data_IF_588567233045
#
_entry.id   IF_588567233045
#
_cell.length_a   1.000
_cell.length_b   1.000
_cell.length_c   1.000
_cell.angle_alpha   90.00
_cell.angle_beta   90.00
_cell.angle_gamma   90.00
#
_symmetry.space_group_name_H-M   'P 1'
#
loop_
_entity.id
_entity.type
_entity.pdbx_description
1 polymer ?
#
# COMPACT_ATOMS: atom_id res chain seq x y z
N UNK A 1 -12.17 24.02 -21.42
CA UNK A 1 -13.17 22.80 -20.81
C UNK A 1 -12.36 22.10 -19.65
N UNK A 2 -13.11 22.77 -18.66
CA UNK A 2 -13.00 22.24 -17.03
C UNK A 2 -13.59 20.49 -17.23
N UNK A 3 -13.02 19.81 -17.22
CA UNK A 3 -13.42 18.56 -17.33
C UNK A 3 -14.13 18.10 -15.51
N UNK A 4 -15.41 18.64 -15.02
CA UNK A 4 -15.76 17.72 -13.73
C UNK A 4 -15.03 17.06 -13.15
N UNK A 5 -14.61 16.69 -12.20
CA UNK A 5 -14.43 15.60 -11.37
C UNK A 5 -15.33 15.05 -10.46
N UNK A 6 -16.34 15.26 -10.48
CA UNK A 6 -17.77 14.38 -10.19
C UNK A 6 -17.32 12.56 -10.16
N UNK A 7 -16.44 12.33 -9.41
CA UNK A 7 -15.88 10.74 -9.55
C UNK A 7 -17.51 10.19 -9.22
N UNK A 8 -18.23 9.22 -9.35
CA UNK A 8 -19.00 8.17 -9.18
C UNK A 8 -18.52 8.29 -7.73
N UNK A 9 -19.25 8.62 -6.69
CA UNK A 9 -19.45 8.54 -5.18
C UNK A 9 -19.59 7.04 -4.72
N UNK A 10 -19.43 6.07 -4.91
CA UNK A 10 -19.65 4.83 -4.47
C UNK A 10 -20.93 4.70 -3.56
N UNK A 11 -21.99 4.26 -2.96
CA UNK A 11 -22.91 4.44 -1.90
C UNK A 11 -22.80 3.68 -0.83
N UNK A 12 -21.42 4.06 -0.06
CA UNK A 12 -20.68 3.18 0.75
C UNK A 12 -22.39 2.62 1.86
N UNK A 13 -23.30 3.14 1.85
CA UNK A 13 -24.39 2.82 2.75
C UNK A 13 -24.67 1.20 2.41
N UNK A 14 -24.84 1.39 0.60
CA UNK A 14 -25.69 -0.25 0.59
C UNK A 14 -24.48 -1.62 0.00
N UNK A 15 -23.35 -1.21 0.38
CA UNK A 15 -22.50 -2.10 0.32
C UNK A 15 -22.40 -2.84 1.45
N UNK A 16 -22.23 -4.43 1.11
CA UNK A 16 -22.64 -5.35 2.80
C UNK A 16 -21.08 -5.38 3.17
N UNK A 17 -21.13 -5.51 4.57
CA UNK A 17 -20.16 -6.10 5.60
C UNK A 17 -19.70 -7.17 5.18
N UNK A 18 -18.06 -7.25 4.94
CA UNK A 18 -17.54 -8.77 5.00
C UNK A 18 -17.90 -10.18 5.70
N UNK A 19 -18.35 -10.57 5.11
CA UNK A 19 -18.58 -12.53 5.66
C UNK A 19 -16.98 -12.68 6.03
N UNK A 20 -16.74 -13.95 6.83
CA UNK A 20 -15.89 -14.43 7.34
C UNK A 20 -15.05 -14.98 6.25
N UNK A 21 -15.64 -15.68 5.40
CA UNK A 21 -14.97 -16.63 4.52
C UNK A 21 -14.70 -16.29 3.13
N UNK A 22 -14.39 -14.63 3.14
CA UNK A 22 -14.12 -14.39 2.19
C UNK A 22 -12.21 -13.57 1.95
N UNK A 23 -11.55 -13.85 1.14
CA UNK A 23 -10.57 -13.84 0.58
C UNK A 23 -10.07 -12.10 1.29
N UNK A 24 -10.94 -11.16 0.72
CA UNK A 24 -10.94 -10.13 0.88
C UNK A 24 -11.36 -9.41 2.40
N UNK A 25 -11.78 -10.16 3.41
CA UNK A 25 -12.74 -10.26 4.51
C UNK A 25 -11.46 -11.04 6.05
N UNK A 26 -10.72 -11.67 5.64
CA UNK A 26 -10.10 -12.66 6.55
C UNK A 26 -9.28 -11.38 7.40
N UNK A 27 -9.26 -11.89 8.52
CA UNK A 27 -8.54 -11.36 10.15
C UNK A 27 -7.24 -11.84 9.80
N UNK A 28 -6.21 -10.25 9.21
CA UNK A 28 -4.99 -10.56 9.46
C UNK A 28 -4.43 -10.25 10.91
N UNK A 29 -3.68 -9.89 11.01
CA UNK A 29 -2.84 -9.63 12.65
C UNK A 29 -3.47 -7.83 13.22
N UNK A 30 -3.18 -8.29 14.28
CA UNK A 30 -3.68 -6.62 15.01
C UNK A 30 -2.22 -6.32 14.87
N UNK A 31 -2.12 -4.63 14.92
CA UNK A 31 -0.99 -3.63 14.21
C UNK A 31 0.09 -4.32 15.15
N UNK A 32 1.16 -4.83 14.78
CA UNK A 32 2.50 -4.45 15.66
C UNK A 32 3.22 -3.38 15.01
N UNK A 33 3.16 -1.76 15.38
CA UNK A 33 3.69 -0.95 15.03
C UNK A 33 4.67 -0.91 15.31
N UNK A 34 5.99 0.04 14.24
CA UNK A 34 7.50 0.19 14.41
C UNK A 34 7.15 1.28 15.32
N UNK A 35 7.82 1.27 16.25
CA UNK A 35 8.65 2.18 17.05
C UNK A 35 8.22 3.91 17.08
N UNK A 36 9.09 4.09 15.59
CA UNK A 36 9.66 5.25 14.91
C UNK A 36 8.76 5.66 14.18
N UNK A 37 7.33 5.15 13.43
CA UNK A 37 6.34 4.99 12.05
C UNK A 37 5.96 6.91 12.11
N UNK A 38 5.71 7.17 13.67
CA UNK A 38 5.69 8.59 13.24
C UNK A 38 6.68 9.77 12.76
N UNK A 39 7.85 9.28 12.94
CA UNK A 39 8.88 10.08 11.85
C UNK A 39 8.80 9.87 10.54
N UNK A 40 7.90 9.22 9.99
CA UNK A 40 7.59 9.15 8.31
C UNK A 40 6.88 8.00 8.12
N UNK A 41 5.04 8.06 7.77
CA UNK A 41 4.94 6.78 7.27
C UNK A 41 4.17 7.28 6.07
N UNK A 42 3.11 6.60 5.16
CA UNK A 42 2.32 6.29 4.48
C UNK A 42 0.69 6.45 5.17
N UNK A 43 0.04 7.17 4.77
CA UNK A 43 -1.80 7.01 4.73
C UNK A 43 -1.96 6.62 3.49
N UNK A 44 -3.09 5.73 3.42
CA UNK A 44 -3.84 5.14 2.00
C UNK A 44 -5.15 5.94 2.07
N UNK A 45 -5.30 6.18 0.80
CA UNK A 45 -7.27 6.33 -0.56
C UNK A 45 -7.06 5.15 -1.10
N UNK A 46 -8.42 4.68 -1.73
CA UNK A 46 -8.68 3.90 -2.65
C UNK A 46 -9.69 4.27 -3.19
N UNK A 47 -9.59 4.14 -4.33
CA UNK A 47 -10.69 4.60 -5.38
C UNK A 47 -11.86 4.14 -5.98
N UNK A 48 -12.42 4.30 -6.19
CA UNK A 48 -14.39 3.19 -6.25
C UNK A 48 -13.48 1.83 -6.89
N UNK A 49 -12.62 2.04 -7.89
CA UNK A 49 -12.66 1.23 -9.26
C UNK A 49 -11.50 -0.11 -8.82
N UNK A 50 -11.64 -0.68 -7.58
CA UNK A 50 -10.91 -1.53 -7.50
C UNK A 50 -11.20 -2.36 -5.95
N UNK A 51 -10.39 -3.05 -5.86
CA UNK A 51 -10.27 -3.76 -4.79
C UNK A 51 -9.88 -3.16 -3.28
N UNK A 52 -10.65 -3.11 -2.37
CA UNK A 52 -9.91 -2.45 -1.10
C UNK A 52 -8.70 -3.14 -0.50
N UNK A 53 -7.60 -2.85 0.35
CA UNK A 53 -6.84 -3.34 0.75
C UNK A 53 -7.20 -4.94 1.53
N UNK A 54 -6.56 -5.90 1.86
CA UNK A 54 -6.95 -6.84 2.27
C UNK A 54 -5.31 -7.55 3.54
N UNK A 55 -5.72 -8.68 4.55
CA UNK A 55 -4.69 -9.16 4.89
C UNK A 55 -3.80 -10.35 3.89
N UNK A 56 -2.53 -10.52 3.69
CA UNK A 56 -2.32 -11.48 3.25
C UNK A 56 -1.86 -13.11 3.52
N UNK A 57 -2.28 -12.63 5.18
CA UNK A 57 -2.02 -14.26 5.55
C UNK A 57 -3.25 -13.68 7.12
N UNK A 58 -4.22 -14.76 6.80
CA UNK A 58 -5.13 -14.71 8.14
C UNK A 58 -4.78 -15.63 9.25
N UNK A 59 -5.04 -14.84 10.48
CA UNK A 59 -4.81 -15.78 11.56
C UNK A 59 -6.34 -16.28 12.05
N UNK A 60 -5.55 -17.85 12.32
CA UNK A 60 -7.47 -18.63 12.81
C UNK A 60 -7.09 -19.31 14.26
N UNK A 61 -7.06 -18.97 15.37
CA UNK A 61 -6.52 -19.42 17.03
C UNK A 61 -5.10 -19.22 16.69
N UNK A 62 -4.17 -20.38 16.57
CA UNK A 62 -2.79 -20.00 16.77
C UNK A 62 -2.47 -20.15 15.68
N UNK A 63 -3.00 -20.60 14.27
CA UNK A 63 -2.25 -20.92 13.36
C UNK A 63 -2.39 -19.34 12.35
N UNK A 64 -1.48 -19.74 11.12
CA UNK A 64 -1.60 -18.70 9.80
C UNK A 64 -1.90 -19.51 8.83
N UNK A 65 -2.65 -18.51 8.01
CA UNK A 65 -2.58 -18.87 6.54
C UNK A 65 -2.83 -18.06 5.55
N UNK A 66 -2.05 -18.41 4.34
CA UNK A 66 -1.58 -17.52 3.05
C UNK A 66 -3.67 -17.26 2.49
N UNK A 67 -3.54 -15.77 2.66
CA UNK A 67 -4.87 -15.71 1.55
C UNK A 67 -4.29 -15.76 0.46
N UNK A 68 -5.76 -17.00 0.37
CA UNK A 68 -5.66 -17.35 -1.38
C UNK A 68 -6.17 -16.49 -2.44
N UNK A 69 -6.49 -15.06 -2.27
CA UNK A 69 -6.53 -14.16 -2.96
C UNK A 69 -7.92 -14.78 -3.76
N UNK A 70 -8.63 -13.42 -4.87
CA UNK A 70 -9.89 -13.93 -6.03
C UNK A 70 -9.52 -14.30 -7.50
N UNK A 71 -10.50 -14.78 -7.80
CA UNK A 71 -9.87 -14.79 -9.39
C UNK A 71 -10.49 -13.40 -10.14
N UNK A 72 -10.07 -13.81 -10.91
CA UNK A 72 -10.26 -12.30 -11.93
C UNK A 72 -11.40 -12.32 -12.44
N UNK A 73 -12.65 -13.24 -12.18
CA UNK A 73 -13.87 -12.91 -12.74
C UNK A 73 -15.01 -11.73 -11.94
N UNK A 74 -15.80 -11.63 -12.56
CA UNK A 74 -16.61 -10.61 -12.08
C UNK A 74 -16.17 -8.61 -12.42
N UNK A 75 -16.63 -7.55 -11.55
CA UNK A 75 -16.42 -6.86 -11.81
C UNK A 75 -15.10 -6.51 -10.97
N UNK A 76 -14.79 -5.11 -11.26
CA UNK A 76 -13.11 -4.65 -10.99
C UNK A 76 -13.38 -4.85 -8.80
N UNK A 77 -14.16 -4.38 -8.49
CA UNK A 77 -14.55 -4.26 -6.75
C UNK A 77 -15.59 -5.35 -6.23
N UNK A 78 -15.57 -6.05 -7.15
CA UNK A 78 -16.75 -7.29 -7.05
C UNK A 78 -15.81 -8.70 -5.93
N UNK A 79 -16.63 -8.68 -4.72
CA UNK A 79 -16.11 -9.34 -3.83
C UNK A 79 -14.79 -8.99 -3.00
N UNK A 80 -14.85 -7.78 -3.13
CA UNK A 80 -13.38 -7.24 -2.30
C UNK A 80 -13.69 -5.61 -2.12
N UNK A 81 -14.70 -5.33 -1.75
CA UNK A 81 -14.63 -3.85 -1.77
C UNK A 81 -15.68 -4.01 -0.61
N UNK A 82 -15.63 -4.17 0.84
CA UNK A 82 -16.54 -4.02 1.81
C UNK A 82 -16.72 -2.77 2.39
N UNK A 83 -17.59 -2.86 2.99
CA UNK A 83 -18.04 -1.41 4.02
C UNK A 83 -16.53 -1.67 4.66
N UNK A 84 -16.86 -2.15 5.94
CA UNK A 84 -15.32 -3.05 7.07
C UNK A 84 -14.29 -3.62 6.58
N UNK A 85 -14.14 -3.43 5.52
CA UNK A 85 -13.00 -4.49 4.92
C UNK A 85 -11.38 -3.97 5.63
N UNK A 86 -11.31 -2.40 5.07
CA UNK A 86 -10.10 -1.74 5.76
C UNK A 86 -9.65 -1.94 7.23
N UNK A 87 -10.55 -2.37 8.16
CA UNK A 87 -10.38 -2.43 9.26
C UNK A 87 -9.80 -3.91 9.93
N UNK A 88 -9.91 -4.85 8.92
CA UNK A 88 -9.42 -6.28 8.65
C UNK A 88 -7.75 -6.53 8.18
N UNK A 89 -7.90 -5.23 7.19
CA UNK A 89 -6.74 -5.15 6.39
C UNK A 89 -5.18 -4.84 7.26
N UNK A 90 -4.30 -5.92 6.45
CA UNK A 90 -2.69 -5.64 6.81
C UNK A 90 -1.82 -4.78 6.16
N UNK A 91 -0.91 -3.87 6.92
CA UNK A 91 0.03 -2.95 5.77
C UNK A 91 1.00 -3.91 6.21
N UNK A 92 2.14 -4.30 5.31
CA UNK A 92 3.52 -5.16 5.66
C UNK A 92 4.46 -4.13 5.73
N UNK A 93 4.77 -3.95 6.55
CA UNK A 93 6.24 -2.77 6.97
C UNK A 93 7.58 -3.41 7.17
N UNK A 94 8.44 -3.17 6.43
CA UNK A 94 9.97 -3.00 6.68
C UNK A 94 10.28 -2.08 6.92
N UNK A 95 11.38 -1.89 7.66
CA UNK A 95 12.83 -0.63 7.11
C UNK A 95 14.00 -1.45 7.15
N UNK A 96 14.85 -1.24 6.52
CA UNK A 96 15.94 -0.52 6.16
C UNK A 96 16.79 0.32 6.02
N UNK A 97 17.89 0.00 7.13
CA UNK A 97 18.88 1.58 6.94
C UNK A 97 20.40 1.20 6.44
N UNK A 98 21.17 1.94 5.74
CA UNK A 98 22.97 1.47 6.07
C UNK A 98 23.29 3.18 6.16
N UNK A 99 24.56 3.08 6.73
CA UNK A 99 25.53 4.27 6.90
C UNK A 99 26.20 4.50 5.70
N UNK A 100 26.41 5.89 5.06
CA UNK A 100 27.44 6.12 3.98
C UNK A 100 27.96 7.55 4.29
N UNK A 101 29.22 7.66 4.69
CA UNK A 101 30.26 8.99 4.79
C UNK A 101 29.19 9.82 6.34
N UNK A 102 28.91 8.66 7.11
CA UNK A 102 28.53 9.50 8.75
C UNK A 102 26.46 9.96 8.66
N UNK A 103 26.32 9.48 7.56
CA UNK A 103 24.70 9.61 7.20
C UNK A 103 24.21 8.10 7.60
N UNK A 104 22.88 8.25 8.18
CA UNK A 104 22.37 7.01 8.46
C UNK A 104 20.73 7.04 7.23
N UNK A 105 21.07 6.30 6.18
CA UNK A 105 20.09 6.35 4.91
C UNK A 105 18.98 5.20 5.51
N UNK A 106 17.99 5.09 5.58
CA UNK A 106 16.95 4.36 5.43
C UNK A 106 15.37 3.94 4.49
N UNK A 107 15.15 2.88 4.00
CA UNK A 107 14.19 2.81 3.10
C UNK A 107 13.09 2.14 4.03
N UNK A 108 11.45 2.57 4.04
CA UNK A 108 10.27 2.33 4.87
C UNK A 108 9.52 1.63 3.62
N UNK A 109 9.29 -0.02 3.47
CA UNK A 109 8.61 -0.08 2.61
C UNK A 109 7.14 0.00 3.42
N UNK A 110 6.08 0.24 3.07
CA UNK A 110 4.98 -0.17 2.79
C UNK A 110 4.11 -0.83 1.78
N UNK A 111 3.77 -2.55 2.17
CA UNK A 111 3.86 -3.44 1.25
C UNK A 111 2.05 -3.26 1.51
N UNK A 112 1.14 -2.80 0.21
CA UNK A 112 -0.59 -3.17 0.56
C UNK A 112 -0.54 -4.22 -0.29
N UNK A 113 -1.22 -4.86 -0.02
CA UNK A 113 -2.20 -6.45 -0.54
C UNK A 113 -3.78 -6.00 -1.12
N UNK A 114 -3.99 -6.21 -2.10
CA UNK A 114 -5.02 -6.92 -2.79
C UNK A 114 -5.88 -8.08 -3.00
N UNK A 115 -6.83 -8.61 -3.00
CA UNK A 115 -7.14 -10.00 -3.21
C UNK A 115 -6.63 -10.43 -4.49
N UNK A 116 -7.04 -9.34 -5.72
CA UNK A 116 -7.18 -9.64 -7.31
C UNK A 116 -6.83 -8.15 -7.50
N UNK A 117 -6.22 -7.79 -9.03
CA UNK A 117 -5.70 -6.60 -9.75
C UNK A 117 -6.43 -6.88 -11.51
N UNK A 118 -7.42 -5.95 -11.32
CA UNK A 118 -7.92 -6.52 -12.42
C UNK A 118 -8.24 -4.72 -13.33
N UNK A 119 -8.04 -5.43 -15.11
CA UNK A 119 -7.70 -4.03 -16.08
C UNK A 119 -9.15 -3.66 -16.77
N UNK A 120 -10.47 -4.52 -16.77
CA UNK A 120 -11.13 -4.32 -17.42
C UNK A 120 -12.21 -4.88 -16.44
N UNK A 121 -13.60 -4.06 -16.77
CA UNK A 121 -14.93 -5.06 -16.23
C UNK A 121 -15.31 -6.14 -17.41
N UNK A 122 -15.85 -7.03 -16.54
CA UNK A 122 -16.33 -8.37 -17.96
C UNK A 122 -15.50 -9.45 -18.35
N UNK A 123 -16.12 -10.32 -18.80
CA UNK A 123 -15.61 -11.93 -18.78
C UNK A 123 -14.06 -12.26 -19.67
N UNK A 124 -13.44 -10.48 -20.02
CA UNK A 124 -12.25 -11.10 -20.21
C UNK A 124 -11.29 -10.83 -19.85
N UNK A 125 -10.83 -11.76 -18.80
CA UNK A 125 -10.08 -12.54 -17.80
C UNK A 125 -8.78 -12.23 -17.76
N UNK A 126 -8.25 -11.71 -19.20
CA UNK A 126 -6.70 -12.09 -19.55
C UNK A 126 -5.85 -10.83 -19.23
N UNK A 127 -6.64 -9.62 -18.56
CA UNK A 127 -6.26 -8.29 -18.15
C UNK A 127 -6.12 -8.07 -16.84
N UNK A 128 -5.61 -8.94 -16.21
CA UNK A 128 -5.36 -8.93 -14.33
C UNK A 128 -4.80 -10.28 -13.89
N UNK A 129 -4.70 -9.45 -12.67
CA UNK A 129 -4.61 -11.32 -12.13
C UNK A 129 -4.98 -11.27 -10.54
N UNK A 130 -4.95 -12.39 -10.22
CA UNK A 130 -5.00 -13.27 -8.60
C UNK A 130 -3.70 -12.36 -7.62
N UNK A 131 -4.54 -11.39 -6.37
CA UNK A 131 -3.60 -11.10 -5.93
C UNK A 131 -2.81 -9.86 -5.84
N UNK A 132 -2.92 -8.86 -5.13
CA UNK A 132 -1.96 -7.43 -5.74
C UNK A 132 -1.25 -7.15 -4.96
N UNK A 133 0.20 -6.76 -4.65
CA UNK A 133 0.86 -6.24 -3.91
C UNK A 133 2.06 -4.82 -4.51
N UNK A 134 1.24 -3.99 -4.20
CA UNK A 134 1.78 -2.62 -4.17
C UNK A 134 2.88 -2.09 -3.12
N UNK A 135 3.60 -1.58 -3.29
CA UNK A 135 5.01 -0.92 -2.71
C UNK A 135 4.76 0.60 -2.38
N UNK A 136 4.63 1.25 -1.09
CA UNK A 136 4.72 2.53 -1.09
C UNK A 136 6.31 2.80 -0.08
N UNK A 137 7.14 3.57 -0.52
CA UNK A 137 8.57 3.70 0.60
C UNK A 137 8.75 5.19 0.86
N UNK A 138 8.85 5.41 2.10
CA UNK A 138 9.28 6.61 2.75
C UNK A 138 11.21 6.30 2.63
N UNK A 139 11.64 7.17 1.98
CA UNK A 139 13.15 7.38 2.15
C UNK A 139 13.29 8.33 3.12
N UNK A 140 14.76 8.22 3.72
CA UNK A 140 14.81 9.01 5.00
C UNK A 140 16.37 8.78 4.93
N UNK A 141 16.95 10.12 5.43
CA UNK A 141 18.48 10.39 5.66
C UNK A 141 18.22 10.84 7.06
N UNK A 142 18.86 10.50 7.69
CA UNK A 142 19.53 10.90 9.67
C UNK A 142 18.30 11.75 10.00
N UNK A 143 17.07 10.75 9.93
CA UNK A 143 15.97 10.57 10.71
C UNK A 143 14.85 11.56 9.79
N UNK A 144 15.28 12.31 8.47
CA UNK A 144 14.43 13.14 8.04
C UNK A 144 13.87 12.52 5.97
N UNK A 145 12.67 12.80 6.19
CA UNK A 145 11.88 11.81 5.11
C UNK A 145 12.66 13.00 3.94
N UNK A 146 12.85 12.10 3.16
CA UNK A 146 13.78 13.09 1.99
C UNK A 146 13.07 12.75 0.87
N UNK A 147 12.12 11.46 0.45
CA UNK A 147 10.91 11.32 -0.63
C UNK A 147 10.02 9.86 -0.78
N UNK A 148 9.18 10.00 -1.22
CA UNK A 148 7.95 9.09 -1.15
C UNK A 148 8.05 8.46 -2.53
N UNK A 149 8.48 7.07 -2.74
CA UNK A 149 8.45 6.07 -3.40
C UNK A 149 6.83 5.98 -3.68
N UNK A 150 6.43 5.79 -4.87
CA UNK A 150 5.38 4.51 -5.40
C UNK A 150 4.63 3.82 -6.48
N UNK A 151 4.91 2.31 -6.17
CA UNK A 151 5.06 1.51 -7.15
C UNK A 151 3.87 2.13 -8.55
N UNK A 152 4.38 2.25 -9.88
CA UNK A 152 3.14 1.67 -10.37
C UNK A 152 3.92 0.95 -11.78
N UNK A 153 3.45 0.13 -12.37
CA UNK A 153 3.28 -0.78 -13.25
C UNK A 153 5.20 -1.78 -13.11
N UNK A 154 5.45 -2.12 -12.09
CA UNK A 154 7.00 -2.58 -11.76
C UNK A 154 8.03 -1.36 -11.62
N UNK A 155 7.89 0.08 -11.70
CA UNK A 155 8.16 1.06 -11.46
C UNK A 155 7.92 1.38 -9.60
N UNK A 156 8.84 2.50 -9.39
CA UNK A 156 9.23 2.62 -8.04
C UNK A 156 9.33 4.30 -8.83
N UNK A 157 8.25 5.32 -8.29
CA UNK A 157 8.07 7.07 -8.71
C UNK A 157 8.50 7.40 -7.52
N UNK A 158 9.64 7.93 -7.74
CA UNK A 158 10.34 8.59 -5.87
C UNK A 158 10.04 10.07 -6.57
N UNK A 159 9.20 10.74 -5.45
CA UNK A 159 8.83 12.27 -5.53
C UNK A 159 9.52 12.86 -4.29
N UNK A 160 10.46 14.25 -4.51
CA UNK A 160 10.75 14.37 -2.95
C UNK A 160 9.61 14.78 -2.28
N UNK A 161 10.11 15.00 -0.48
CA UNK A 161 9.40 14.90 0.75
C UNK A 161 8.62 16.34 0.37
N UNK A 162 9.02 16.99 -0.32
CA UNK A 162 8.52 18.83 0.05
C UNK A 162 7.81 18.64 -1.20
N UNK A 163 7.11 18.10 -2.30
CA UNK A 163 6.34 17.78 -3.25
C UNK A 163 5.30 16.94 -3.23
N UNK A 164 5.21 15.94 -2.01
CA UNK A 164 4.76 15.12 -1.45
C UNK A 164 3.44 15.66 -0.63
N UNK A 165 1.96 15.00 -1.35
CA UNK A 165 0.48 15.72 -0.05
C UNK A 165 1.08 15.39 1.51
N UNK A 166 1.22 15.60 2.21
CA UNK A 166 0.77 15.55 4.08
C UNK A 166 -0.79 15.61 3.83
N UNK A 167 -1.27 14.35 4.37
CA UNK A 167 -2.74 14.29 5.55
C UNK A 167 -2.72 14.66 6.57
N UNK A 168 -2.34 16.27 7.15
CA UNK A 168 -2.33 16.91 8.37
C UNK A 168 -3.21 16.12 9.51
N UNK A 169 -4.07 15.76 9.40
CA UNK A 169 -4.80 14.96 10.10
C UNK A 169 -4.03 14.00 10.94
N UNK A 170 -3.57 13.43 10.03
CA UNK A 170 -2.00 12.20 10.78
C UNK A 170 -0.57 12.77 11.21
N UNK A 171 -0.47 13.97 11.41
CA UNK A 171 0.45 14.37 11.88
C UNK A 171 1.52 15.39 10.46
N UNK A 172 2.38 15.75 11.02
CA UNK A 172 3.68 16.45 9.78
C UNK A 172 4.51 15.54 9.48
N UNK A 173 4.32 13.82 9.06
CA UNK A 173 5.09 13.03 8.30
C UNK A 173 4.15 12.45 8.34
N UNK A 174 2.79 12.28 7.67
CA UNK A 174 1.73 11.50 7.29
C UNK A 174 1.90 11.94 5.56
N UNK A 175 2.28 10.95 4.81
CA UNK A 175 2.10 11.25 3.38
C UNK A 175 1.14 10.65 2.79
N UNK A 176 0.42 10.90 1.97
CA UNK A 176 -1.24 10.18 1.11
C UNK A 176 -0.98 9.70 -0.04
N UNK A 177 -1.08 8.88 -0.41
CA UNK A 177 -0.84 7.54 -1.65
C UNK A 177 -2.58 7.22 -1.44
N UNK A 178 -2.69 6.96 -2.65
CA UNK A 178 -3.47 6.39 -3.54
C UNK A 178 -3.27 5.08 -4.49
N UNK A 179 -4.03 4.24 -4.05
CA UNK A 179 -4.53 3.27 -4.87
C UNK A 179 -5.43 3.66 -5.80
N UNK A 180 -5.26 2.81 -6.98
CA UNK A 180 -5.93 3.66 -8.37
C UNK A 180 -6.02 2.93 -9.27
N UNK A 181 -7.04 3.01 -10.29
CA UNK A 181 -6.75 2.64 -11.76
C UNK A 181 -6.03 3.10 -12.30
N UNK A 182 -4.76 2.64 -13.41
CA UNK A 182 -4.15 3.56 -13.97
C UNK A 182 -4.89 3.52 -15.30
N UNK A 183 -5.95 3.99 -16.14
CA UNK A 183 -6.26 4.08 -17.30
C UNK A 183 -7.34 2.90 -17.54
N UNK A 184 -6.67 2.19 -18.76
CA UNK A 184 -6.75 0.98 -19.26
C UNK A 184 -5.99 0.06 -18.37
N UNK A 185 -4.66 0.22 -18.13
CA UNK A 185 -3.83 -0.43 -17.14
C UNK A 185 -4.82 -1.72 -16.09
N UNK A 186 -3.70 -1.49 -14.93
CA UNK A 186 -3.96 -2.30 -14.08
C UNK A 186 -3.67 -1.30 -13.09
N UNK A 187 -3.89 -1.89 -11.79
CA UNK A 187 -4.29 -0.25 -10.82
C UNK A 187 -2.56 -0.34 -10.10
N UNK A 188 -2.20 0.82 -9.84
CA UNK A 188 -1.33 1.52 -9.38
C UNK A 188 -1.25 2.65 -7.89
N UNK A 189 -0.01 2.45 -7.15
CA UNK A 189 -0.59 3.43 -6.33
C UNK A 189 0.33 5.09 -6.99
N UNK A 190 -0.07 5.97 -6.82
CA UNK A 190 -0.17 7.65 -7.24
C UNK A 190 0.17 8.26 -5.86
N UNK A 191 0.79 9.57 -5.53
CA UNK A 191 0.10 10.60 -4.60
C UNK A 191 -0.51 11.14 -4.60
N UNK A 192 -1.50 11.65 -4.02
CA UNK A 192 -2.41 12.16 -3.76
C UNK A 192 -2.59 13.44 -4.43
N UNK A 193 -3.84 14.00 -5.17
CA UNK A 193 -3.68 15.57 -5.92
C UNK A 193 -3.23 16.46 -4.26
N UNK A 194 -2.65 17.50 -4.72
CA UNK A 194 -1.95 18.43 -3.64
C UNK A 194 -2.58 19.85 -3.97
N UNK A 195 -2.37 20.57 -2.81
CA UNK A 195 -2.01 21.97 -2.69
C UNK A 195 -1.00 22.40 -1.84
N UNK A 196 -0.78 23.60 -2.38
CA UNK A 196 0.38 24.06 -1.83
C UNK A 196 -0.17 25.17 -0.43
N UNK A 197 0.08 24.67 0.95
CA UNK A 197 -0.38 25.51 2.04
C UNK A 197 1.15 26.04 3.09
N UNK A 198 1.26 27.04 2.87
CA UNK A 198 2.25 27.36 3.54
C UNK A 198 3.68 27.02 3.49
N UNK A 199 4.04 27.08 2.29
CA UNK A 199 5.13 26.60 1.11
C UNK A 199 5.71 24.83 1.75
N UNK A 200 4.35 23.77 1.90
CA UNK A 200 4.16 22.87 2.39
C UNK A 200 3.10 22.50 1.02
N UNK A 201 3.08 20.82 0.40
CA UNK A 201 2.06 20.14 -0.01
C UNK A 201 1.48 19.45 0.82
N UNK A 202 -0.06 19.64 0.96
CA UNK A 202 -0.81 19.44 1.58
C UNK A 202 -1.85 18.50 0.59
N UNK A 203 -2.44 17.52 1.18
CA UNK A 203 -4.02 16.69 0.09
C UNK A 203 -4.84 17.67 -0.15
N UNK A 204 -5.55 17.50 -1.69
CA UNK A 204 -6.26 18.48 -1.84
C UNK A 204 -7.60 17.18 -3.02
N UNK A 205 -7.33 16.37 -2.53
CA UNK A 205 -8.71 15.51 -2.34
C UNK A 205 -9.30 14.71 -1.59
N UNK A 206 -10.50 14.28 -1.99
CA UNK A 206 -11.54 13.60 -0.83
C UNK A 206 -11.20 12.43 -0.92
N UNK A 207 -10.96 11.63 0.16
CA UNK A 207 -10.90 10.20 0.12
C UNK A 207 -12.19 9.48 -0.34
N UNK A 208 -12.45 8.39 -1.44
CA UNK A 208 -13.19 7.39 -1.96
C UNK A 208 -13.49 6.81 -1.02
N UNK A 209 -13.02 5.87 0.17
CA UNK A 209 -13.26 4.78 0.75
C UNK A 209 -13.93 4.39 2.10
N UNK A 210 -14.49 3.74 1.97
CA UNK A 210 -16.02 3.68 2.88
C UNK A 210 -16.11 4.09 4.13
N UNK A 211 -14.34 4.85 4.79
CA UNK A 211 -14.40 5.47 5.93
C UNK A 211 -14.37 7.27 5.58
N UNK A 212 -14.62 7.48 4.37
CA UNK A 212 -14.31 8.87 3.64
C UNK A 212 -13.10 9.41 4.57
N UNK A 213 -12.35 9.03 4.79
CA UNK A 213 -11.29 9.73 5.49
C UNK A 213 -9.21 8.68 4.92
N UNK A 214 -8.70 9.52 4.97
CA UNK A 214 -7.17 8.81 4.67
C UNK A 214 -7.41 7.52 5.97
N UNK A 215 -6.97 6.33 5.92
CA UNK A 215 -6.58 5.08 6.41
C UNK A 215 -5.13 5.04 6.77
N UNK A 216 -4.97 4.59 7.92
CA UNK A 216 -3.50 3.61 8.16
C UNK A 216 -4.14 2.31 8.35
N UNK A 217 -4.29 1.16 7.85
CA UNK A 217 -4.79 -0.12 8.50
C UNK A 217 -3.60 -0.29 9.36
N UNK A 218 -3.75 -1.97 9.79
CA UNK A 218 -3.02 -2.20 10.90
C UNK A 218 -1.47 -2.79 10.16
N UNK A 219 -0.76 -1.84 11.07
CA UNK A 219 0.89 -2.04 10.24
C UNK A 219 1.39 -2.91 10.70
N UNK A 220 1.94 -3.93 10.41
CA UNK A 220 2.42 -5.53 10.94
C UNK A 220 4.47 -5.03 10.23
N UNK A 221 5.12 -4.44 11.21
CA UNK A 221 6.52 -4.73 11.32
C UNK A 221 6.94 -6.29 11.13
N UNK A 222 7.49 -6.37 10.22
CA UNK A 222 8.01 -7.95 10.14
C UNK A 222 8.92 -8.18 11.19
N UNK A 223 9.94 -7.86 11.46
CA UNK A 223 10.71 -7.82 12.80
C UNK A 223 10.43 -8.24 14.08
N UNK A 224 9.11 -7.98 14.55
CA UNK A 224 8.21 -7.91 15.41
C UNK A 224 7.26 -8.98 15.38
N UNK A 225 6.92 -9.89 13.73
CA UNK A 225 6.10 -10.62 13.30
C UNK A 225 6.36 -11.71 14.17
N UNK A 226 5.44 -12.92 14.62
CA UNK A 226 5.23 -14.04 14.90
C UNK A 226 6.05 -14.88 13.66
N UNK A 227 7.19 -16.03 13.93
CA UNK A 227 8.20 -16.50 12.44
C UNK A 227 7.09 -17.44 12.07
N UNK A 228 5.68 -17.87 12.39
CA UNK A 228 4.66 -18.94 11.64
C UNK A 228 4.47 -17.66 10.52
N UNK A 229 4.18 -16.67 10.82
CA UNK A 229 3.25 -15.76 10.30
C UNK A 229 4.31 -15.30 9.05
N UNK A 230 5.41 -14.89 9.51
CA UNK A 230 7.11 -14.77 8.65
C UNK A 230 6.62 -15.40 7.07
N UNK A 231 6.59 -16.92 7.92
CA UNK A 231 7.07 -17.68 7.25
C UNK A 231 5.79 -18.36 6.37
N UNK A 232 4.82 -18.06 6.74
CA UNK A 232 3.23 -17.88 5.70
C UNK A 232 3.40 -17.10 4.69
N UNK A 233 3.90 -16.14 5.29
CA UNK A 233 4.00 -14.97 4.32
C UNK A 233 5.16 -14.82 3.05
N UNK A 234 5.98 -15.23 3.88
CA UNK A 234 6.84 -15.40 2.63
C UNK A 234 7.17 -16.59 1.74
N UNK A 235 6.35 -18.12 2.25
CA UNK A 235 6.17 -18.66 1.27
C UNK A 235 5.26 -18.93 0.56
N UNK A 236 4.10 -17.75 0.84
CA UNK A 236 2.83 -17.83 0.02
C UNK A 236 3.24 -17.42 -1.49
N UNK A 237 2.46 -18.49 -2.67
CA UNK A 237 2.12 -18.08 -3.96
C UNK A 237 1.59 -16.92 -3.96
N UNK A 238 2.02 -16.07 -4.71
CA UNK A 238 1.26 -14.27 -4.96
C UNK A 238 1.17 -14.52 -6.58
N UNK A 239 1.30 -15.40 -7.04
CA UNK A 239 0.82 -15.54 -8.51
C UNK A 239 2.39 -14.88 -9.10
N UNK A 240 1.34 -13.54 -10.20
CA UNK A 240 1.95 -12.24 -10.59
C UNK A 240 2.54 -11.35 -9.92
N UNK A 241 2.05 -11.23 -8.96
CA UNK A 241 2.15 -10.15 -7.82
C UNK A 241 3.28 -10.70 -7.06
N UNK A 242 4.15 -9.43 -6.30
CA UNK A 242 5.42 -9.44 -6.15
C UNK A 242 6.19 -8.80 -4.81
N UNK A 243 6.45 -9.91 -3.51
CA UNK A 243 6.42 -8.81 -2.21
C UNK A 243 7.74 -8.70 -2.34
N UNK A 244 7.95 -7.47 -2.59
CA UNK A 244 9.64 -6.74 -2.47
C UNK A 244 10.08 -6.95 -0.82
N UNK A 245 9.69 -6.72 0.10
CA UNK A 245 9.98 -7.04 1.20
C UNK A 245 10.70 -8.64 1.45
N UNK A 246 10.46 -9.55 0.65
CA UNK A 246 11.18 -10.81 1.17
C UNK A 246 12.66 -10.28 1.08
N UNK A 247 13.18 -11.84 2.30
CA UNK A 247 14.53 -11.07 2.46
C UNK A 247 15.59 -11.38 0.86
N UNK A 248 14.98 -12.08 0.00
CA UNK A 248 16.13 -12.26 -0.98
C UNK A 248 15.94 -11.09 -2.09
N UNK A 249 14.57 -10.14 -2.22
CA UNK A 249 14.77 -9.21 -2.83
C UNK A 249 14.54 -7.93 -2.38
N UNK A 250 14.50 -7.64 -0.87
CA UNK A 250 14.43 -6.38 -0.53
C UNK A 250 16.20 -5.79 -0.53
N UNK A 251 16.88 -6.05 -0.68
CA UNK A 251 18.06 -5.33 -1.00
C UNK A 251 18.61 -5.16 -2.35
N UNK A 252 18.20 -6.01 -3.33
CA UNK A 252 18.09 -5.35 -4.48
C UNK A 252 16.82 -4.51 -5.30
N UNK A 253 16.01 -4.70 -4.40
CA UNK A 253 14.75 -3.47 -4.60
C UNK A 253 14.91 -2.47 -3.90
N UNK A 254 15.41 -1.84 -3.24
CA UNK A 254 15.80 -0.75 -2.45
C UNK A 254 16.96 0.05 -3.43
N UNK A 255 18.23 -0.89 -3.83
CA UNK A 255 19.61 -0.68 -4.49
C UNK A 255 19.12 -0.37 -5.83
N UNK A 256 18.05 -0.82 -5.84
CA UNK A 256 17.41 -0.35 -7.86
C UNK A 256 16.54 1.02 -8.02
N UNK A 257 15.46 0.78 -6.74
CA UNK A 257 14.76 2.29 -6.44
C UNK A 257 14.72 3.29 -5.50
N UNK A 258 16.41 3.15 -4.48
CA UNK A 258 16.26 4.25 -4.05
C UNK A 258 16.54 5.81 -5.17
N UNK A 259 16.21 6.96 -4.67
CA UNK A 259 16.34 8.22 -4.65
C UNK A 259 17.79 8.16 -5.83
N UNK A 260 17.64 8.80 -7.31
CA UNK A 260 18.48 9.02 -7.90
C UNK A 260 19.58 9.89 -7.70
N UNK A 261 19.93 10.97 -6.51
CA UNK A 261 20.87 11.22 -5.76
C UNK A 261 21.42 10.58 -4.58
N UNK A 262 21.13 9.08 -4.37
CA UNK A 262 21.52 8.31 -3.64
C UNK A 262 22.16 7.07 -4.45
N UNK A 263 23.07 7.84 -5.59
CA UNK A 263 23.45 6.33 -6.36
C UNK A 263 24.74 6.21 -5.86
N UNK A 264 25.53 6.72 -5.06
CA UNK A 264 26.75 6.18 -3.77
C UNK A 264 26.41 5.40 -3.18
N UNK A 265 24.93 5.28 -2.47
CA UNK A 265 24.31 5.03 -0.98
C UNK A 265 24.19 3.52 -1.48
N UNK A 266 24.46 2.09 -0.66
CA UNK A 266 24.43 0.62 -0.71
C UNK A 266 23.66 0.11 0.28
N UNK A 267 22.12 -0.36 -0.07
CA UNK A 267 21.92 -0.92 1.25
C UNK A 267 22.63 -2.63 0.96
N UNK A 268 22.43 -3.13 2.27
CA UNK A 268 23.03 -4.71 2.55
C UNK A 268 21.80 -5.19 4.07
#
# INVERSE_FOLDING_TARGET
MIYSTQGFSKDWSQVPLCSTDQPACITGLSTLKPVNLENGKIVFDFDTDGCLASAPVQKQGENYFPNNGLDTSGTLEGQCSYRDQLSKANIIYKEKCTTYQNSIYCGRIFALYTVKDKAVNGSLDFIGHRHDLEHAVVWMKDGKVTHIGVSAHGELINTPANQSPLAKEYGNNAYAVVYHKDGVLTHALRLATSKTSNNIQVVNEVPENPTGKWVLPNVIEIDQAPTNYINTLFSSDYGQATLEIKPSRIINFLNSKKPAEWNNVTFY
#
